data_IF_854886274095
#
_entry.id   IF_854886274095
#
_cell.length_a   1.000
_cell.length_b   1.000
_cell.length_c   1.000
_cell.angle_alpha   90.00
_cell.angle_beta   90.00
_cell.angle_gamma   90.00
#
_symmetry.space_group_name_H-M   'P 1'
#
loop_
_entity.id
_entity.type
_entity.pdbx_description
1 polymer ?
#
# COMPACT_ATOMS: atom_id res chain seq x y z
N UNK A 1 -10.47 -4.00 5.25
CA UNK A 1 -9.03 -3.65 5.02
C UNK A 1 -8.98 -2.40 4.92
N UNK A 2 -8.13 -1.59 5.44
CA UNK A 2 -7.74 0.03 5.52
C UNK A 2 -6.03 0.24 4.50
N UNK A 3 -6.36 0.61 3.44
CA UNK A 3 -5.34 0.65 2.85
C UNK A 3 -4.82 2.83 2.72
N UNK A 4 -3.49 3.10 3.13
CA UNK A 4 -2.62 4.09 2.23
C UNK A 4 -1.85 4.15 1.23
N UNK A 5 -2.48 4.53 0.24
CA UNK A 5 -1.59 4.64 -1.16
C UNK A 5 -0.95 5.50 -1.04
N UNK A 6 0.59 5.43 -1.68
CA UNK A 6 1.71 6.58 -1.84
C UNK A 6 1.09 7.54 -2.89
N UNK A 7 2.27 8.71 -2.87
CA UNK A 7 1.70 9.49 -4.04
C UNK A 7 2.23 8.84 -5.47
N UNK A 8 2.58 8.55 -5.66
CA UNK A 8 3.49 7.94 -6.89
C UNK A 8 2.06 6.60 -7.64
N UNK A 9 1.16 6.36 -6.53
CA UNK A 9 0.09 5.47 -7.20
C UNK A 9 -1.29 6.24 -7.86
N UNK A 10 -2.04 5.76 -8.45
CA UNK A 10 -2.97 6.73 -9.15
C UNK A 10 -4.17 6.95 -8.42
N UNK A 11 -4.64 8.12 -8.14
CA UNK A 11 -5.79 8.27 -6.92
C UNK A 11 -6.90 7.50 -7.72
N UNK A 12 -6.81 7.21 -8.14
CA UNK A 12 -8.55 5.93 -9.10
C UNK A 12 -8.56 5.11 -8.40
N UNK A 13 -7.45 4.11 -7.67
CA UNK A 13 -7.37 3.43 -7.12
C UNK A 13 -7.85 2.97 -5.80
N UNK A 14 -7.95 4.19 -5.24
CA UNK A 14 -8.80 3.84 -4.15
C UNK A 14 -10.46 4.03 -4.22
N UNK A 15 -10.86 3.92 -5.49
CA UNK A 15 -12.35 3.15 -5.59
C UNK A 15 -12.24 2.16 -6.39
N UNK A 16 -11.23 1.51 -6.84
CA UNK A 16 -11.12 -0.03 -7.56
C UNK A 16 -10.84 -0.49 -6.50
N UNK A 17 -10.17 -0.27 -4.79
CA UNK A 17 -9.99 -1.03 -3.59
C UNK A 17 -11.55 -0.44 -3.11
N UNK A 18 -12.39 0.25 -3.53
CA UNK A 18 -14.09 0.07 -2.43
C UNK A 18 -14.71 -0.49 -2.97
N UNK A 19 -14.61 -0.71 -4.75
CA UNK A 19 -15.43 -1.49 -4.88
C UNK A 19 -15.34 -3.03 -4.67
N UNK A 20 -13.72 -3.31 -4.36
CA UNK A 20 -13.06 -4.55 -3.99
C UNK A 20 -13.70 -4.87 -2.30
N UNK A 21 -14.48 -3.84 -1.98
CA UNK A 21 -15.20 -4.07 -0.37
C UNK A 21 -13.88 -3.23 0.84
N UNK A 22 -12.84 -3.00 0.23
CA UNK A 22 -11.65 -2.32 1.20
C UNK A 22 -12.11 -0.87 1.23
N UNK A 23 -11.74 -0.36 2.24
CA UNK A 23 -11.07 1.23 2.54
C UNK A 23 -9.73 1.44 1.79
N UNK A 24 -9.29 2.86 1.77
CA UNK A 24 -8.67 3.25 0.53
C UNK A 24 -8.36 4.71 0.83
N UNK A 25 -6.99 5.23 1.34
CA UNK A 25 -6.97 6.82 1.44
C UNK A 25 -5.56 7.23 0.61
N UNK A 26 -5.86 7.89 0.00
CA UNK A 26 -4.60 8.51 -0.75
C UNK A 26 -3.81 9.33 -0.12
N UNK A 27 -2.02 9.59 -0.07
CA UNK A 27 -1.84 10.43 0.74
C UNK A 27 -1.95 11.87 0.23
N UNK A 28 -2.46 12.32 -0.74
CA UNK A 28 -2.28 13.49 -1.67
C UNK A 28 -4.23 14.34 -0.56
N UNK A 29 -4.89 13.16 -0.57
CA UNK A 29 -6.39 14.00 0.26
C UNK A 29 -6.15 13.63 1.43
N UNK A 30 -4.70 12.80 2.59
CA UNK A 30 -4.32 13.24 3.39
C UNK A 30 -4.00 14.40 3.93
N UNK A 31 -3.13 14.94 3.00
CA UNK A 31 -2.54 16.48 3.12
C UNK A 31 -0.49 15.79 3.38
N UNK A 32 -0.81 14.85 2.77
CA UNK A 32 1.00 14.30 3.06
C UNK A 32 1.43 13.85 1.89
N UNK A 33 1.10 14.53 1.00
CA UNK A 33 2.30 14.53 -0.73
C UNK A 33 3.28 15.22 -0.52
N UNK A 34 3.46 15.71 0.40
CA UNK A 34 4.90 16.21 0.32
C UNK A 34 5.88 15.85 1.84
N UNK A 35 4.93 14.75 2.56
CA UNK A 35 5.27 14.69 3.60
C UNK A 35 6.56 13.60 3.78
N UNK A 36 7.51 13.51 4.55
CA UNK A 36 8.74 12.38 4.60
C UNK A 36 7.94 11.33 4.99
N UNK A 37 8.88 10.42 4.57
CA UNK A 37 8.39 8.63 4.64
C UNK A 37 8.02 8.36 6.40
N UNK A 38 8.38 8.80 7.23
CA UNK A 38 8.60 8.48 8.43
C UNK A 38 7.17 8.96 8.86
N UNK A 39 6.87 10.39 8.32
CA UNK A 39 5.05 11.05 8.64
C UNK A 39 4.09 10.13 8.19
N UNK A 40 4.52 9.86 6.91
CA UNK A 40 3.53 8.56 5.88
C UNK A 40 3.56 7.46 6.69
N UNK A 41 4.58 6.80 7.22
CA UNK A 41 4.60 5.55 8.31
C UNK A 41 3.61 5.69 9.66
N UNK A 42 4.07 7.14 10.33
CA UNK A 42 2.99 7.39 11.80
C UNK A 42 1.36 6.87 11.44
N UNK A 43 1.21 8.07 10.19
CA UNK A 43 0.03 8.19 10.16
C UNK A 43 -0.81 7.12 9.72
N UNK A 44 0.21 6.04 8.95
CA UNK A 44 -0.19 4.31 8.54
C UNK A 44 -0.61 3.90 9.83
N UNK A 45 0.25 4.09 10.65
CA UNK A 45 -0.01 3.44 12.12
C UNK A 45 -1.10 3.56 12.78
N UNK A 46 -1.25 4.94 12.95
CA UNK A 46 -2.38 5.75 13.74
C UNK A 46 -3.74 5.04 12.95
N UNK A 47 -4.09 5.23 11.91
CA UNK A 47 -4.94 4.64 10.78
C UNK A 47 -5.19 2.84 10.67
N UNK A 48 -4.62 2.51 11.49
CA UNK A 48 -4.51 0.84 11.40
C UNK A 48 -4.07 0.61 9.56
N UNK A 49 -3.55 1.11 8.77
CA UNK A 49 -3.66 1.52 7.64
C UNK A 49 -2.32 0.45 7.12
N UNK A 50 -2.78 -0.18 5.70
CA UNK A 50 -1.55 -0.91 5.30
C UNK A 50 -0.80 0.02 4.08
N UNK A 51 0.54 0.33 4.05
CA UNK A 51 0.70 1.18 3.11
C UNK A 51 1.06 0.19 1.85
N UNK A 52 0.46 1.06 0.59
CA UNK A 52 0.64 0.28 -0.73
C UNK A 52 1.58 1.57 -1.28
N UNK A 53 2.54 0.77 -2.19
CA UNK A 53 3.80 2.02 -2.32
C UNK A 53 4.69 0.93 -3.53
N UNK A 54 5.31 1.81 -4.44
CA UNK A 54 6.16 1.20 -5.51
C UNK A 54 7.60 1.12 -5.09
N UNK A 55 7.78 1.71 -3.69
CA UNK A 55 8.75 2.33 -3.21
C UNK A 55 9.67 1.09 -2.51
N UNK A 56 10.48 0.34 -2.28
CA UNK A 56 11.37 -0.13 -1.83
C UNK A 56 11.54 0.12 -0.29
N UNK A 57 11.77 1.64 -0.07
CA UNK A 57 12.00 2.14 1.39
C UNK A 57 10.97 1.85 2.37
N UNK A 58 9.58 2.11 1.97
CA UNK A 58 8.83 1.63 3.03
C UNK A 58 9.13 -0.19 3.28
N UNK A 59 9.36 -0.94 2.38
CA UNK A 59 9.54 -2.13 2.66
C UNK A 59 10.80 -2.80 3.49
N UNK A 60 11.88 -1.71 3.68
CA UNK A 60 13.14 -1.71 4.25
C UNK A 60 12.55 -0.86 5.45
N UNK A 61 12.32 -0.59 5.79
CA UNK A 61 11.51 0.33 7.06
C UNK A 61 11.18 -0.62 7.83
N UNK A 62 9.42 -1.69 7.16
CA UNK A 62 9.33 -2.22 7.90
C UNK A 62 10.27 -3.61 8.10
N UNK A 63 10.54 -4.32 7.02
CA UNK A 63 11.93 -4.76 7.66
C UNK A 63 13.07 -4.72 9.40
N UNK A 64 13.43 -3.46 8.91
CA UNK A 64 14.29 -2.84 9.65
C UNK A 64 13.65 -2.78 11.20
N UNK A 65 12.28 -2.19 11.12
CA UNK A 65 11.20 -1.89 12.44
C UNK A 65 11.15 -3.72 13.03
N UNK A 66 10.97 -4.76 12.62
CA UNK A 66 10.60 -5.19 12.56
C UNK A 66 9.15 -5.62 13.39
N UNK A 67 8.35 -4.62 12.94
CA UNK A 67 6.70 -4.35 13.45
C UNK A 67 6.64 -3.15 12.71
N UNK A 68 5.66 -2.66 12.96
CA UNK A 68 4.71 -1.72 12.03
C UNK A 68 3.51 -1.83 11.77
N UNK A 69 3.36 -0.74 10.42
CA UNK A 69 1.78 -0.88 9.45
C UNK A 69 2.83 -1.95 8.42
N UNK A 70 1.82 -2.98 7.92
CA UNK A 70 2.40 -3.88 6.95
C UNK A 70 2.19 -2.78 5.30
N UNK A 71 3.30 -3.79 4.70
CA UNK A 71 3.61 -2.83 3.42
C UNK A 71 3.27 -3.92 2.56
N UNK A 72 2.31 -3.27 1.59
CA UNK A 72 2.26 -3.99 0.03
C UNK A 72 3.27 -3.72 -0.62
N UNK A 73 4.48 -4.27 -1.67
CA UNK A 73 5.15 -3.21 -2.21
C UNK A 73 4.82 -3.94 -3.43
N UNK A 74 4.82 -3.04 -4.43
CA UNK A 74 4.05 -3.21 -5.95
C UNK A 74 5.55 -3.24 -6.81
N UNK A 75 6.28 -4.46 -6.94
CA UNK A 75 7.44 -4.74 -7.66
C UNK A 75 7.21 -5.19 -9.74
N UNK A 76 6.37 -4.10 -9.69
CA UNK A 76 5.41 -4.37 -11.00
C UNK A 76 6.36 -3.83 -12.04
N UNK A 77 7.16 -3.17 -11.81
CA UNK A 77 7.97 -2.20 -12.88
C UNK A 77 8.09 -1.32 -13.84
N UNK A 78 7.73 -1.00 -14.85
CA UNK A 78 7.03 -0.10 -15.53
C UNK A 78 6.43 -0.27 -16.45
N UNK A 79 5.26 -0.80 -15.88
CA UNK A 79 3.70 -0.45 -16.47
C UNK A 79 2.72 0.70 -15.91
N UNK A 80 1.61 0.37 -16.78
CA UNK A 80 0.59 1.60 -16.88
C UNK A 80 -0.37 1.51 -15.88
N UNK A 81 -0.86 2.64 -15.25
CA UNK A 81 -1.94 2.65 -14.19
C UNK A 81 -2.93 1.74 -14.40
N UNK A 82 -3.37 1.08 -15.39
CA UNK A 82 -4.36 0.08 -15.68
C UNK A 82 -4.02 -1.08 -15.31
N UNK A 83 -2.53 -1.65 -15.78
CA UNK A 83 -2.20 -2.55 -15.85
C UNK A 83 -1.87 -2.75 -13.99
N UNK A 84 -1.30 -1.76 -13.18
CA UNK A 84 -0.84 -1.64 -12.14
C UNK A 84 -1.79 -2.24 -10.92
N UNK A 85 -3.22 -1.37 -11.86
CA UNK A 85 -4.62 -1.61 -10.60
C UNK A 85 -4.92 -2.95 -10.55
N UNK A 86 -4.91 -3.58 -11.80
CA UNK A 86 -5.36 -4.61 -12.36
C UNK A 86 -4.39 -6.25 -11.76
N UNK A 87 -3.19 -5.47 -11.70
CA UNK A 87 -2.25 -6.79 -11.11
C UNK A 87 -2.80 -7.09 -9.15
N UNK A 88 -2.88 -5.29 -9.16
CA UNK A 88 -3.09 -5.51 -7.24
C UNK A 88 -4.11 -5.77 -7.15
N UNK A 89 -5.67 -5.89 -7.83
CA UNK A 89 -6.46 -6.32 -8.07
C UNK A 89 -6.79 -7.84 -7.74
N UNK A 90 -5.84 -8.23 -8.83
CA UNK A 90 -5.71 -9.80 -8.65
C UNK A 90 -4.94 -10.65 -7.80
N UNK A 91 -4.13 -10.04 -7.35
CA UNK A 91 -3.59 -10.23 -6.25
C UNK A 91 -3.90 -10.04 -4.53
N UNK A 92 -5.03 -9.02 -4.43
CA UNK A 92 -5.48 -8.94 -3.20
C UNK A 92 -6.29 -9.93 -2.51
N UNK A 93 -7.12 -10.85 -2.96
CA UNK A 93 -7.25 -12.04 -2.24
C UNK A 93 -6.30 -12.58 -1.15
N UNK A 94 -4.89 -12.75 -1.79
CA UNK A 94 -3.82 -13.35 -1.22
C UNK A 94 -3.10 -12.33 -0.72
N UNK A 95 -3.14 -11.10 -0.96
CA UNK A 95 -2.85 -9.65 -0.17
C UNK A 95 -3.16 -9.61 1.13
N UNK A 96 -4.73 -9.89 1.33
CA UNK A 96 -5.23 -9.95 2.73
C UNK A 96 -4.87 -10.79 3.21
N UNK A 97 -4.68 -12.20 3.25
CA UNK A 97 -4.37 -12.97 3.48
C UNK A 97 -3.47 -13.36 4.21
N UNK A 98 -2.39 -12.73 3.55
CA UNK A 98 -0.82 -12.69 4.03
C UNK A 98 -0.77 -11.86 5.40
N UNK A 99 -1.60 -10.39 5.34
CA UNK A 99 -1.59 -9.96 5.94
C UNK A 99 -2.32 -10.06 7.47
N UNK A 100 -3.35 -10.68 7.23
CA UNK A 100 -4.30 -11.07 8.42
C UNK A 100 -3.32 -12.67 9.04
N UNK A 101 -2.47 -13.33 8.26
CA UNK A 101 -1.83 -13.83 8.61
C UNK A 101 -0.43 -13.61 9.20
N UNK A 102 -0.31 -12.14 9.28
CA UNK A 102 0.72 -11.69 10.46
C UNK A 102 2.18 -11.04 9.32
N UNK A 103 1.85 -11.04 7.84
CA UNK A 103 2.61 -11.01 6.81
C UNK A 103 3.11 -9.27 7.05
N UNK A 104 4.01 -8.54 7.37
CA UNK A 104 4.51 -7.21 7.50
C UNK A 104 4.84 -6.53 6.31
N UNK A 105 5.57 -7.66 4.90
CA UNK A 105 6.00 -7.44 3.78
C UNK A 105 5.40 -8.59 2.57
N UNK A 106 4.34 -7.79 2.01
CA UNK A 106 4.07 -8.48 0.81
C UNK A 106 4.26 -7.81 -0.25
N UNK A 107 5.03 -8.48 -0.85
CA UNK A 107 5.26 -8.58 -2.61
C UNK A 107 4.14 -8.60 -3.83
N UNK A 108 4.09 -7.90 -4.49
CA UNK A 108 3.50 -7.80 -5.83
C UNK A 108 3.82 -7.95 -6.84
N UNK A 109 4.35 -8.91 -7.65
CA UNK A 109 5.01 -9.38 -8.90
C UNK A 109 3.88 -9.15 -10.20
N UNK A 110 4.54 -9.50 -11.41
CA UNK A 110 4.15 -9.94 -12.31
C UNK A 110 3.83 -10.92 -12.93
#
# INVERSE_FOLDING_TARGET
MKFLLDAQLPPRLVKALARAGHEALHVYECGLLTAKDRDIWKFAAKQRAVIVTKDADFAAMRAHAGRGPAVVWLRLGNVSNDALIEALLSALPEVVAAIEAGEGIVEVRR
#
